data_IF_708397272177
#
_entry.id   IF_708397272177
#
_cell.length_a   1.000
_cell.length_b   1.000
_cell.length_c   1.000
_cell.angle_alpha   90.00
_cell.angle_beta   90.00
_cell.angle_gamma   90.00
#
_symmetry.space_group_name_H-M   'P 1'
#
loop_
_entity.id
_entity.type
_entity.pdbx_description
1 polymer ?
#
# COMPACT_ATOMS: atom_id res chain seq x y z
N UNK A 1 14.01 13.08 -13.65
CA UNK A 1 14.11 11.60 -13.78
C UNK A 1 14.11 10.53 -12.82
N UNK A 2 13.16 10.39 -11.98
CA UNK A 2 13.19 9.44 -10.65
C UNK A 2 12.90 7.60 -11.35
N UNK A 3 13.76 7.17 -11.82
CA UNK A 3 14.14 6.00 -12.31
C UNK A 3 12.65 5.17 -12.70
N UNK A 4 11.97 6.01 -14.17
CA UNK A 4 10.60 5.51 -14.30
C UNK A 4 9.88 5.52 -13.43
N UNK A 5 9.70 5.99 -12.27
CA UNK A 5 8.80 6.80 -11.80
C UNK A 5 7.78 7.75 -12.24
N UNK A 6 6.58 7.31 -12.37
CA UNK A 6 5.30 8.88 -12.40
C UNK A 6 4.24 8.85 -10.60
N UNK A 7 3.74 9.85 -11.29
CA UNK A 7 3.03 10.04 -9.74
C UNK A 7 1.75 9.28 -10.06
N UNK A 8 1.60 8.49 -8.72
CA UNK A 8 0.23 8.00 -8.95
C UNK A 8 -1.09 8.33 -9.63
N UNK A 9 -1.76 9.49 -9.18
CA UNK A 9 -2.56 10.14 -9.56
C UNK A 9 -2.42 10.02 -11.37
N UNK A 10 -1.49 9.85 -11.96
CA UNK A 10 -0.88 10.33 -13.27
C UNK A 10 -1.56 8.57 -14.44
N UNK A 11 -0.96 7.95 -13.48
CA UNK A 11 -1.72 6.07 -13.82
C UNK A 11 -2.91 5.87 -13.35
N UNK A 12 -3.33 6.10 -12.14
CA UNK A 12 -4.91 5.70 -11.74
C UNK A 12 -5.86 6.37 -11.86
N UNK A 13 -6.14 7.89 -12.30
CA UNK A 13 -7.26 8.65 -12.17
C UNK A 13 -7.80 8.07 -14.38
N UNK A 14 -6.71 7.84 -15.34
CA UNK A 14 -7.78 7.20 -16.22
C UNK A 14 -7.94 6.26 -16.49
N UNK A 15 -7.46 5.36 -15.08
CA UNK A 15 -7.98 3.69 -14.85
C UNK A 15 -8.63 3.82 -14.02
N UNK A 16 -9.73 4.10 -13.25
CA UNK A 16 -10.59 4.34 -12.57
C UNK A 16 -12.08 3.41 -12.81
N UNK A 17 -12.03 2.48 -12.28
CA UNK A 17 -13.23 1.70 -12.23
C UNK A 17 -12.77 0.22 -13.12
N UNK A 18 -11.46 0.19 -13.80
CA UNK A 18 -10.66 -0.86 -14.16
C UNK A 18 -10.07 -1.74 -13.14
N UNK A 19 -9.68 -1.27 -11.73
CA UNK A 19 -9.02 -1.87 -10.92
C UNK A 19 -9.49 -2.53 -10.36
N UNK A 20 -9.18 -3.98 -10.84
CA UNK A 20 -9.88 -4.96 -10.03
C UNK A 20 -8.99 -5.34 -8.20
N UNK A 21 -7.97 -5.48 -8.33
CA UNK A 21 -7.10 -5.11 -6.61
C UNK A 21 -5.78 -4.31 -6.78
N UNK A 22 -5.53 -4.45 -5.40
CA UNK A 22 -4.12 -3.55 -4.81
C UNK A 22 -3.25 -4.61 -4.01
N UNK A 23 -2.20 -4.45 -4.75
CA UNK A 23 -0.83 -5.34 -3.75
C UNK A 23 -0.21 -4.00 -2.89
N UNK A 24 -0.61 -3.92 -1.62
CA UNK A 24 0.18 -2.48 -0.92
C UNK A 24 1.44 -3.39 -0.09
N UNK A 25 2.25 -2.51 0.24
CA UNK A 25 3.28 -2.55 1.07
C UNK A 25 4.43 -1.54 1.27
N UNK A 26 4.21 -0.99 2.43
CA UNK A 26 5.27 0.18 3.13
C UNK A 26 6.21 -0.23 2.10
N UNK A 27 7.31 1.25 2.49
CA UNK A 27 8.93 1.13 1.51
C UNK A 27 9.26 2.42 1.70
N UNK A 28 10.52 1.70 2.29
CA UNK A 28 11.44 3.57 2.54
C UNK A 28 12.74 3.73 1.43
N UNK A 29 12.74 4.14 0.50
CA UNK A 29 13.44 4.09 -0.10
C UNK A 29 13.72 3.16 -1.15
N UNK A 30 14.69 2.59 -1.26
CA UNK A 30 14.11 1.24 -2.28
C UNK A 30 13.69 -0.16 -1.62
N UNK A 31 13.52 0.20 -0.17
CA UNK A 31 13.29 -1.12 0.66
C UNK A 31 11.70 -1.22 0.52
N UNK A 32 11.32 -2.05 0.31
CA UNK A 32 9.27 -2.43 0.40
C UNK A 32 9.46 -3.44 0.55
N UNK A 33 8.08 -4.15 1.51
CA UNK A 33 7.60 -5.10 2.02
C UNK A 33 7.77 -4.97 3.34
N UNK A 34 7.26 -3.76 3.76
CA UNK A 34 8.02 -3.46 5.41
C UNK A 34 6.30 -3.14 6.25
N UNK A 35 6.02 -3.11 7.47
CA UNK A 35 4.59 -3.23 8.17
C UNK A 35 4.58 -1.87 7.85
N UNK A 36 2.93 -1.81 7.49
CA UNK A 36 2.35 -0.68 7.61
C UNK A 36 2.70 0.58 8.46
N UNK A 37 3.13 1.89 8.40
CA UNK A 37 3.89 2.89 8.96
C UNK A 37 5.16 2.83 9.14
N UNK A 38 5.79 1.61 9.13
CA UNK A 38 7.25 1.54 9.24
C UNK A 38 8.20 2.10 8.20
N UNK A 39 7.57 2.39 7.30
CA UNK A 39 8.05 3.24 5.71
C UNK A 39 7.57 4.70 6.09
N UNK A 40 7.36 5.31 4.58
CA UNK A 40 7.49 6.67 4.21
C UNK A 40 6.40 6.26 3.51
N UNK A 41 5.53 5.61 3.18
CA UNK A 41 4.51 5.67 2.56
C UNK A 41 3.18 6.36 2.84
N UNK A 42 2.79 7.37 2.17
CA UNK A 42 1.60 8.26 2.37
C UNK A 42 0.23 7.06 2.60
N UNK A 43 -0.21 6.47 3.66
CA UNK A 43 -1.25 5.64 3.63
C UNK A 43 -2.37 6.34 3.66
N UNK A 44 -2.70 7.97 3.92
CA UNK A 44 -3.64 8.61 3.51
C UNK A 44 -4.02 8.98 2.28
N UNK A 45 -3.14 9.37 1.80
CA UNK A 45 -3.24 9.25 0.23
C UNK A 45 -3.84 8.26 -0.72
N UNK A 46 -3.23 7.00 -0.43
CA UNK A 46 -3.59 5.76 -0.80
C UNK A 46 -5.00 5.08 -0.27
N UNK A 47 -5.19 5.66 0.74
CA UNK A 47 -6.70 5.46 0.86
C UNK A 47 -7.93 6.31 0.41
N UNK A 48 -7.43 7.53 0.19
CA UNK A 48 -8.39 8.73 -0.83
C UNK A 48 -8.17 8.09 -2.27
N UNK A 49 -7.43 7.42 -2.58
CA UNK A 49 -7.05 7.19 -4.09
C UNK A 49 -7.83 5.73 -4.29
N UNK A 50 -7.94 4.61 -3.66
CA UNK A 50 -8.45 2.98 -3.51
C UNK A 50 -10.16 3.26 -3.38
N UNK A 51 -11.01 3.46 -4.32
CA UNK A 51 -12.02 2.95 -3.87
C UNK A 51 -12.26 1.55 -3.19
N UNK A 52 -13.42 1.93 -2.07
CA UNK A 52 -13.46 0.73 -1.17
C UNK A 52 -13.47 -0.56 -1.17
N UNK A 53 -14.52 -1.13 -2.53
CA UNK A 53 -14.93 -1.84 -2.84
C UNK A 53 -13.71 -2.94 -4.24
N UNK A 54 -13.23 -1.75 -3.83
CA UNK A 54 -11.12 -3.11 -4.37
C UNK A 54 -10.48 -3.61 -3.50
N UNK A 55 -10.71 -4.83 -3.68
CA UNK A 55 -9.53 -5.80 -2.98
C UNK A 55 -8.13 -5.35 -3.15
N UNK A 56 -7.59 -5.55 -1.34
CA UNK A 56 -6.59 -5.15 -1.16
C UNK A 56 -5.60 -6.09 -0.41
N UNK A 57 -4.56 -6.42 -0.57
CA UNK A 57 -4.10 -7.66 0.19
C UNK A 57 -2.45 -6.77 0.22
N UNK A 58 -2.14 -6.70 1.40
CA UNK A 58 -0.71 -6.52 2.02
C UNK A 58 0.10 -7.46 1.61
N UNK A 59 1.30 -6.99 1.10
CA UNK A 59 2.82 -7.44 0.36
C UNK A 59 3.70 -7.02 1.47
N UNK A 60 4.33 -7.83 2.37
CA UNK A 60 5.45 -8.03 3.32
C UNK A 60 6.38 -8.71 3.29
N UNK A 61 7.57 -8.30 3.27
CA UNK A 61 8.35 -8.95 3.17
C UNK A 61 8.86 -10.74 4.17
N UNK A 62 9.58 -11.68 2.88
CA UNK A 62 9.65 -12.97 3.65
C UNK A 62 10.13 -12.94 4.84
N UNK A 63 9.84 -14.00 5.43
CA UNK A 63 9.93 -14.37 6.76
C UNK A 63 9.51 -12.97 8.14
N UNK A 64 8.70 -12.23 7.85
CA UNK A 64 7.62 -11.90 8.77
C UNK A 64 6.96 -12.65 9.40
N UNK A 65 6.94 -12.76 10.70
CA UNK A 65 6.46 -13.28 11.56
C UNK A 65 4.79 -13.05 11.87
N UNK A 66 3.99 -14.02 12.78
CA UNK A 66 2.78 -13.84 12.70
C UNK A 66 2.27 -12.88 13.82
N UNK A 67 2.95 -12.65 14.63
CA UNK A 67 2.62 -11.69 15.67
C UNK A 67 2.71 -9.88 14.64
N UNK A 68 3.71 -9.62 14.19
CA UNK A 68 3.90 -8.53 13.58
C UNK A 68 2.66 -8.60 12.00
N UNK A 69 2.39 -9.70 11.58
CA UNK A 69 1.42 -9.89 10.66
C UNK A 69 -0.34 -9.09 11.26
N UNK A 70 -0.26 -9.81 12.68
CA UNK A 70 -1.39 -9.77 13.38
C UNK A 70 -1.29 -8.12 13.72
N UNK A 71 -0.13 -7.20 13.76
CA UNK A 71 -0.16 -5.57 14.18
C UNK A 71 -0.76 -4.90 12.90
N UNK A 72 0.32 -5.46 11.78
CA UNK A 72 -0.53 -5.05 10.88
C UNK A 72 -1.69 -4.92 10.06
N UNK A 73 -2.49 -5.71 10.35
CA UNK A 73 -3.74 -5.98 10.19
C UNK A 73 -3.90 -5.04 10.99
N UNK A 74 -4.35 -4.58 12.53
CA UNK A 74 -5.11 -4.01 12.98
C UNK A 74 -4.64 -2.09 12.78
N UNK A 75 -3.17 -2.20 12.31
CA UNK A 75 -2.93 -1.01 12.31
C UNK A 75 -4.05 -0.10 10.50
N UNK A 76 -4.20 -1.10 10.07
CA UNK A 76 -4.94 -1.09 8.82
C UNK A 76 -5.94 -0.63 8.83
N UNK A 77 -6.59 -1.56 10.14
CA UNK A 77 -8.23 -1.70 10.19
C UNK A 77 -8.61 0.40 11.54
N UNK A 78 -7.67 -0.05 11.84
CA UNK A 78 -7.25 1.05 12.91
C UNK A 78 -7.48 2.38 12.08
N UNK A 79 -6.85 2.61 11.09
CA UNK A 79 -7.18 3.96 10.02
C UNK A 79 -8.66 3.62 9.01
N UNK A 80 -9.51 2.76 8.98
CA UNK A 80 -10.27 2.95 8.61
C UNK A 80 -11.26 4.12 8.63
#
# INVERSE_FOLDING_TARGET
DFLGLDRASDWMEPREGHIMGAHLSDASGLEAGLLPGAGTVDWGAVRETLSPTVPRILRLAPGTDLPMIREAIRWLEAGR
#
